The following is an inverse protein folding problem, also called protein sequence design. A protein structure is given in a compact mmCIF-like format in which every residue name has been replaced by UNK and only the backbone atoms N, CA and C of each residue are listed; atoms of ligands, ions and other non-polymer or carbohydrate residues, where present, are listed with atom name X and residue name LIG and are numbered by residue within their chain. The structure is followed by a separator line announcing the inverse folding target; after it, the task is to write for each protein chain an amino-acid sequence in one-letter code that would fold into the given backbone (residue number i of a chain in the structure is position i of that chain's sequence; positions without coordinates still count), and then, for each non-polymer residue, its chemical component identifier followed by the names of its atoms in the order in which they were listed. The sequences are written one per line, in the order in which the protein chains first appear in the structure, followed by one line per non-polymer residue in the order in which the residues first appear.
data_IF_130184445309
#
_entry.id   IF_130184445309
#
_cell.length_a   1.000
_cell.length_b   1.000
_cell.length_c   1.000
_cell.angle_alpha   90.00
_cell.angle_beta   90.00
_cell.angle_gamma   90.00
#
_symmetry.space_group_name_H-M   'P 1'
#
loop_
_entity.id
_entity.type
_entity.pdbx_description
1 polymer ?
#
# COMPACT_ATOMS: atom_id res chain seq x y z
N UNK A 1 60.74 4.97 -81.24
CA UNK A 1 60.29 4.01 -81.50
C UNK A 1 60.84 3.19 -80.51
N UNK A 2 59.08 2.57 -80.35
CA UNK A 2 58.75 1.33 -79.09
C UNK A 2 58.06 1.53 -78.15
N UNK A 3 56.95 1.56 -79.01
CA UNK A 3 55.61 0.70 -78.68
C UNK A 3 55.19 -0.26 -77.47
N UNK A 4 53.56 -0.08 -77.07
CA UNK A 4 53.02 -0.25 -76.12
C UNK A 4 52.62 -1.37 -76.11
N UNK A 5 52.91 -2.09 -75.24
CA UNK A 5 51.42 -3.32 -74.96
C UNK A 5 51.36 -3.68 -73.67
N UNK A 6 50.11 -4.71 -73.51
CA UNK A 6 49.20 -4.27 -72.38
C UNK A 6 49.37 -5.55 -71.51
N UNK A 7 48.43 -5.47 -70.55
CA UNK A 7 47.70 -6.70 -69.14
C UNK A 7 48.29 -7.57 -68.46
N UNK A 8 47.61 -8.02 -67.45
CA UNK A 8 46.56 -7.33 -66.57
C UNK A 8 47.00 -7.70 -65.24
N UNK A 9 46.24 -7.29 -64.52
CA UNK A 9 45.98 -7.30 -62.87
C UNK A 9 44.95 -6.76 -61.87
N UNK A 10 43.97 -7.56 -62.12
CA UNK A 10 43.29 -7.46 -60.42
C UNK A 10 42.83 -5.88 -59.91
N UNK A 11 42.02 -5.55 -60.50
CA UNK A 11 40.96 -4.31 -59.25
C UNK A 11 40.12 -5.35 -58.31
N UNK A 12 40.66 -4.84 -57.13
CA UNK A 12 40.09 -5.55 -55.76
C UNK A 12 39.21 -5.15 -55.31
N UNK A 13 38.48 -5.54 -54.52
CA UNK A 13 37.21 -5.26 -53.98
C UNK A 13 36.68 -4.19 -53.10
N UNK A 14 35.60 -3.84 -52.93
CA UNK A 14 34.99 -2.54 -52.11
C UNK A 14 34.48 -2.61 -50.28
N UNK A 15 34.06 -2.29 -49.86
CA UNK A 15 32.89 -1.98 -48.61
C UNK A 15 33.70 -0.93 -47.73
N UNK A 16 33.12 0.19 -47.78
CA UNK A 16 33.33 0.57 -46.24
C UNK A 16 32.36 -0.05 -45.09
N UNK A 17 33.40 -0.24 -45.00
CA UNK A 17 32.28 -0.93 -43.28
C UNK A 17 31.18 -0.15 -42.90
N UNK A 18 30.05 -1.08 -42.40
CA UNK A 18 29.23 -0.69 -41.48
C UNK A 18 29.33 -0.40 -40.09
N UNK A 19 30.00 0.18 -39.69
CA UNK A 19 29.82 0.17 -38.12
C UNK A 19 28.98 0.72 -37.03
N UNK A 20 28.32 1.73 -37.83
CA UNK A 20 26.90 2.38 -37.67
C UNK A 20 26.11 1.78 -36.86
N UNK A 21 25.53 0.62 -37.69
CA UNK A 21 24.56 -0.28 -37.61
C UNK A 21 24.03 -0.94 -36.21
N UNK A 22 25.79 -1.30 -35.34
CA UNK A 22 25.59 -2.23 -34.40
C UNK A 22 25.46 -1.35 -32.95
N UNK A 23 25.36 -0.35 -33.00
CA UNK A 23 24.89 0.41 -31.84
C UNK A 23 22.96 0.69 -31.65
N UNK A 24 22.64 0.74 -32.22
CA UNK A 24 21.40 0.80 -32.31
C UNK A 24 20.53 -0.92 -31.69
N UNK A 25 21.34 -2.05 -32.15
CA UNK A 25 20.76 -3.02 -31.56
C UNK A 25 20.75 -3.40 -30.13
N UNK A 26 21.82 -2.83 -29.21
CA UNK A 26 21.76 -3.11 -28.14
C UNK A 26 21.40 -2.27 -26.83
N UNK A 27 20.55 -1.05 -27.36
CA UNK A 27 19.69 -0.17 -26.40
C UNK A 27 18.78 -0.61 -26.41
N UNK A 28 18.14 -1.62 -27.08
CA UNK A 28 16.32 -2.02 -26.96
C UNK A 28 16.47 -3.37 -25.69
N UNK A 29 17.40 -3.79 -25.71
CA UNK A 29 17.62 -5.34 -24.72
C UNK A 29 17.53 -4.66 -23.38
N UNK A 30 17.42 -3.38 -22.87
CA UNK A 30 17.25 -3.67 -21.27
C UNK A 30 16.23 -3.11 -20.56
N UNK A 31 14.78 -3.47 -21.55
CA UNK A 31 13.44 -3.26 -20.94
C UNK A 31 12.15 -4.54 -20.40
N UNK A 32 13.81 -5.39 -20.35
CA UNK A 32 13.25 -6.11 -19.19
C UNK A 32 12.86 -5.95 -17.75
N UNK A 33 12.02 -5.44 -17.28
CA UNK A 33 11.49 -5.14 -15.98
C UNK A 33 11.05 -6.46 -15.41
N UNK A 34 11.68 -6.69 -14.25
CA UNK A 34 11.18 -7.87 -13.84
C UNK A 34 9.83 -7.83 -12.97
N UNK A 35 8.73 -8.66 -13.56
CA UNK A 35 7.55 -8.67 -13.21
C UNK A 35 7.53 -8.49 -11.54
N UNK A 36 7.44 -7.48 -11.00
CA UNK A 36 7.13 -7.61 -9.63
C UNK A 36 6.02 -8.48 -9.70
N UNK A 37 6.16 -9.57 -8.52
CA UNK A 37 5.20 -10.59 -7.95
C UNK A 37 4.34 -9.05 -6.75
N UNK A 38 2.96 -9.68 -6.95
CA UNK A 38 1.98 -8.80 -5.83
C UNK A 38 2.35 -9.57 -4.91
N UNK A 39 2.86 -9.33 -3.57
CA UNK A 39 2.93 -9.98 -2.09
C UNK A 39 1.21 -10.51 -1.81
N UNK A 40 0.08 -9.70 -2.03
CA UNK A 40 -1.32 -9.75 -1.84
C UNK A 40 -1.64 -9.45 -3.69
N UNK A 41 -1.92 -10.44 -4.33
CA UNK A 41 -3.00 -10.47 -5.81
C UNK A 41 -4.63 -10.36 -5.20
N UNK A 42 -4.71 -10.84 -4.03
CA UNK A 42 -5.92 -11.28 -4.23
C UNK A 42 -6.99 -9.81 -3.59
N UNK A 43 -6.12 -8.87 -3.03
CA UNK A 43 -6.52 -7.21 -3.33
C UNK A 43 -6.83 -6.72 -4.41
N UNK A 44 -6.35 -7.12 -5.37
CA UNK A 44 -6.70 -6.58 -7.03
C UNK A 44 -7.38 -7.19 -7.38
N UNK A 45 -7.64 -8.90 -7.08
CA UNK A 45 -8.58 -9.38 -7.96
C UNK A 45 -10.24 -9.62 -7.57
N UNK A 46 -10.51 -9.04 -6.25
CA UNK A 46 -11.91 -8.72 -5.88
C UNK A 46 -11.74 -9.48 -4.76
N UNK A 47 -11.01 -9.78 -4.19
CA UNK A 47 -11.77 -11.10 -2.89
C UNK A 47 -12.51 -9.99 -2.01
N UNK A 48 -13.92 -11.27 -1.05
CA UNK A 48 -14.67 -10.29 -0.92
C UNK A 48 -14.23 -9.93 0.54
N UNK A 49 -13.96 -8.58 0.36
CA UNK A 49 -13.90 -7.06 0.63
C UNK A 49 -15.21 -7.03 2.02
N UNK A 50 -14.87 -6.98 3.32
CA UNK A 50 -16.16 -7.01 4.26
C UNK A 50 -16.81 -5.34 4.10
N UNK A 51 -15.72 -4.44 3.70
CA UNK A 51 -15.74 -3.22 2.95
C UNK A 51 -16.79 -2.69 1.38
N UNK A 52 -18.19 -2.15 1.90
CA UNK A 52 -18.91 -1.65 0.71
C UNK A 52 -17.45 -0.70 -0.23
N UNK A 53 -18.02 -1.08 -1.40
CA UNK A 53 -17.67 -1.12 -3.31
C UNK A 53 -16.91 0.33 -2.82
N UNK A 54 -16.15 0.60 -3.20
CA UNK A 54 -15.43 1.95 -3.73
C UNK A 54 -15.06 2.70 -2.18
N UNK A 55 -15.48 1.95 -1.05
CA UNK A 55 -15.13 2.10 0.59
C UNK A 55 -13.62 1.45 1.06
N UNK A 56 -13.07 2.59 1.58
CA UNK A 56 -11.82 1.11 2.65
C UNK A 56 -11.37 1.68 4.04
N UNK A 57 -10.84 0.68 4.75
CA UNK A 57 -11.03 1.29 6.42
C UNK A 57 -10.64 2.63 6.33
N UNK A 58 -9.26 3.03 5.73
CA UNK A 58 -9.23 4.61 5.54
C UNK A 58 -9.76 5.29 5.89
N UNK A 59 -10.66 4.86 4.56
CA UNK A 59 -11.81 6.06 4.22
C UNK A 59 -12.98 6.01 5.40
N UNK A 60 -13.06 5.22 5.91
CA UNK A 60 -13.99 5.61 7.06
C UNK A 60 -13.47 5.74 7.70
N UNK A 61 -12.49 5.68 8.19
CA UNK A 61 -11.37 6.30 9.34
C UNK A 61 -11.59 8.01 9.42
N UNK A 62 -10.93 8.22 7.94
CA UNK A 62 -11.30 9.67 7.69
C UNK A 62 -12.75 10.04 7.55
N UNK A 63 -14.21 9.67 7.64
CA UNK A 63 -15.08 10.16 7.72
C UNK A 63 -15.98 9.91 8.92
N UNK A 64 -15.37 9.33 9.67
CA UNK A 64 -16.16 8.90 11.01
C UNK A 64 -15.43 8.61 12.17
N UNK A 65 -14.11 9.55 12.09
CA UNK A 65 -13.08 9.19 13.36
C UNK A 65 -12.29 10.35 13.79
N UNK A 66 -11.98 11.04 12.47
CA UNK A 66 -10.73 12.06 12.22
C UNK A 66 -11.38 13.57 12.96
N UNK A 67 -12.41 13.63 13.35
CA UNK A 67 -13.46 15.00 13.98
C UNK A 67 -13.32 15.25 15.34
N UNK A 68 -12.79 13.43 15.92
CA UNK A 68 -12.31 13.97 17.15
C UNK A 68 -10.87 12.70 17.56
N UNK A 69 -10.68 12.34 16.75
CA UNK A 69 -8.78 11.70 16.46
C UNK A 69 -8.04 12.30 15.40
N UNK A 70 -7.80 13.25 15.17
CA UNK A 70 -7.08 13.93 14.89
C UNK A 70 -5.41 14.28 15.27
N UNK A 71 -4.80 15.07 14.22
CA UNK A 71 -3.33 15.53 14.59
C UNK A 71 -3.38 16.96 15.42
N UNK A 72 -4.67 17.36 15.33
CA UNK A 72 -4.80 19.25 15.99
C UNK A 72 -5.53 18.93 17.01
N UNK A 73 -6.06 20.03 17.76
CA UNK A 73 -6.62 20.22 19.32
C UNK A 73 -8.00 19.99 18.79
N UNK A 74 -8.15 19.02 18.25
CA UNK A 74 -9.60 18.16 18.17
C UNK A 74 -9.40 16.74 18.67
N UNK A 75 -7.92 16.32 18.32
CA UNK A 75 -7.66 14.89 18.96
C UNK A 75 -7.73 14.71 20.14
N UNK A 76 -7.53 15.82 21.23
CA UNK A 76 -7.59 16.02 22.72
C UNK A 76 -8.81 15.52 22.99
N UNK A 77 -10.15 15.77 22.65
CA UNK A 77 -11.56 15.42 22.39
C UNK A 77 -11.48 13.53 22.23
N UNK A 78 -11.17 13.25 21.58
CA UNK A 78 -10.55 11.67 20.96
C UNK A 78 -9.35 11.07 22.45
N UNK A 79 -9.37 11.86 23.59
CA UNK A 79 -8.35 11.30 24.43
C UNK A 79 -7.30 10.99 24.11
N UNK A 80 -6.96 12.40 23.02
CA UNK A 80 -5.22 12.18 22.43
C UNK A 80 -5.21 11.14 21.58
N UNK A 81 -5.80 10.13 20.99
CA UNK A 81 -5.24 9.31 20.19
C UNK A 81 -5.42 9.96 19.01
N UNK A 82 -4.73 10.13 18.01
CA UNK A 82 -3.96 10.34 16.89
C UNK A 82 -4.36 8.98 15.64
N UNK A 83 -5.26 9.19 15.02
CA UNK A 83 -6.12 8.37 13.79
C UNK A 83 -5.48 9.18 12.83
N UNK A 84 -4.78 10.04 12.44
CA UNK A 84 -4.33 11.19 11.42
C UNK A 84 -2.95 10.88 10.99
N UNK A 85 -2.43 10.29 11.98
CA UNK A 85 -0.74 10.32 11.16
C UNK A 85 -0.42 9.24 10.97
N UNK A 86 0.28 8.95 9.90
CA UNK A 86 0.92 8.00 8.99
C UNK A 86 0.97 6.49 9.76
N UNK A 87 0.68 5.57 9.29
CA UNK A 87 1.34 3.96 9.57
C UNK A 87 0.41 3.52 10.18
N UNK A 88 -1.06 3.60 10.36
CA UNK A 88 -1.95 3.24 10.31
C UNK A 88 -2.12 1.68 9.50
N UNK A 89 -2.92 0.53 9.85
CA UNK A 89 -3.23 0.21 11.26
C UNK A 89 -1.89 0.16 12.06
N UNK A 90 -0.56 -0.37 11.73
CA UNK A 90 0.07 -0.90 12.16
C UNK A 90 0.37 0.17 13.69
N UNK A 91 0.76 1.52 13.26
CA UNK A 91 0.44 2.02 14.79
C UNK A 91 -0.10 1.67 15.95
N UNK A 92 -1.29 1.35 15.62
CA UNK A 92 -2.13 0.41 16.99
C UNK A 92 -1.76 -0.71 17.18
N UNK A 93 -1.20 -0.90 16.81
CA UNK A 93 -0.59 -2.31 17.51
C UNK A 93 0.64 -2.19 18.74
N UNK A 94 1.01 -0.91 18.71
CA UNK A 94 2.31 -0.54 19.27
C UNK A 94 1.54 0.62 20.34
N UNK A 95 0.24 0.72 20.47
CA UNK A 95 -0.23 1.91 20.77
C UNK A 95 -1.51 1.92 21.98
N UNK A 96 -1.36 2.14 23.15
CA UNK A 96 -2.20 1.39 24.49
C UNK A 96 -3.25 2.75 24.75
N UNK A 97 -4.61 2.43 24.66
CA UNK A 97 -5.68 3.63 25.09
C UNK A 97 -5.04 4.05 26.28
N UNK A 98 -5.91 5.29 26.46
CA UNK A 98 -5.67 5.89 28.00
C UNK A 98 -6.86 5.11 29.04
N UNK A 99 -7.90 4.51 28.96
CA UNK A 99 -8.46 3.52 29.30
C UNK A 99 -7.98 2.35 29.69
N UNK A 100 -7.69 1.97 31.53
CA UNK A 100 -6.76 1.02 31.57
C UNK A 100 -5.61 0.56 30.62
N UNK A 101 -4.79 1.43 30.09
CA UNK A 101 -3.64 1.27 29.61
C UNK A 101 -4.02 -0.08 28.81
N UNK A 102 -5.30 -0.77 28.16
CA UNK A 102 -5.57 -1.53 27.15
C UNK A 102 -4.92 -1.29 25.67
N UNK A 103 -4.06 -2.02 24.87
CA UNK A 103 -3.24 -2.28 23.80
C UNK A 103 -4.71 -1.78 22.71
N UNK A 104 -4.74 -1.13 22.12
CA UNK A 104 -5.89 -0.93 20.97
C UNK A 104 -5.85 -1.65 19.69
N UNK A 105 -4.86 -2.32 19.53
CA UNK A 105 -4.96 -3.70 18.74
C UNK A 105 -3.97 -4.61 19.51
N UNK A 106 -4.98 -5.90 19.66
CA UNK A 106 -4.29 -7.32 20.10
C UNK A 106 -3.34 -7.71 19.07
N UNK A 107 -2.29 -7.70 18.97
CA UNK A 107 -1.47 -8.72 17.86
C UNK A 107 -1.60 -10.45 18.13
N UNK A 108 -2.06 -11.19 19.30
CA UNK A 108 -2.86 -12.43 18.72
C UNK A 108 -3.72 -12.19 18.72
N UNK A 109 -5.00 -11.56 18.83
CA UNK A 109 -6.49 -11.41 19.06
C UNK A 109 -7.14 -10.22 18.04
N UNK A 110 -6.79 -9.66 17.11
CA UNK A 110 -7.45 -8.62 16.15
C UNK A 110 -8.24 -8.67 16.25
N UNK A 111 -9.50 -9.13 16.46
CA UNK A 111 -10.55 -9.28 16.30
C UNK A 111 -11.08 -8.73 17.83
N UNK A 112 -10.82 -9.01 18.79
CA UNK A 112 -10.69 -8.34 20.15
C UNK A 112 -10.21 -7.16 20.31
N UNK A 113 -9.82 -6.44 19.68
CA UNK A 113 -8.87 -5.41 19.71
C UNK A 113 -9.34 -4.07 20.67
N UNK A 114 -9.26 -3.36 21.16
CA UNK A 114 -9.83 -2.39 21.76
C UNK A 114 -10.52 -1.23 21.11
N UNK A 115 -9.66 -1.43 19.71
CA UNK A 115 -10.11 -0.35 18.85
C UNK A 115 -11.85 -1.09 18.42
N UNK A 116 -11.61 -2.21 18.39
CA UNK A 116 -13.06 -2.43 17.66
C UNK A 116 -14.22 -2.50 18.62
N UNK A 117 -13.61 -3.00 20.13
CA UNK A 117 -14.62 -3.08 21.16
C UNK A 117 -15.20 -1.05 21.40
N UNK A 118 -14.48 -0.52 20.58
CA UNK A 118 -14.90 0.77 20.76
C UNK A 118 -16.41 0.89 19.90
N UNK A 119 -16.27 0.59 18.97
CA UNK A 119 -17.15 0.55 18.12
C UNK A 119 -18.76 -0.18 18.22
N UNK A 120 -18.41 -0.66 19.69
CA UNK A 120 -20.09 -1.60 19.88
C UNK A 120 -20.65 -1.58 21.23
N UNK A 121 -21.71 -1.33 21.33
CA UNK A 121 -22.60 -0.80 22.40
C UNK A 121 -22.15 -0.91 24.03
N UNK A 122 -21.13 -2.07 24.23
CA UNK A 122 -20.72 -1.87 25.22
C UNK A 122 -18.88 -2.29 25.25
N UNK A 123 -18.28 -1.07 25.31
CA UNK A 123 -17.00 -1.41 25.11
C UNK A 123 -15.84 -1.57 25.99
N UNK A 124 -16.63 -2.11 27.24
CA UNK A 124 -15.80 -2.02 28.57
C UNK A 124 -15.59 -1.06 29.33
N UNK A 125 -15.19 0.47 28.21
CA UNK A 125 -14.83 1.34 28.86
C UNK A 125 -15.01 2.24 28.16
N UNK A 126 -15.42 4.00 28.51
CA UNK A 126 -15.90 5.29 28.27
C UNK A 126 -16.73 4.51 27.41
N UNK A 127 -17.68 5.66 26.25
CA UNK A 127 -18.58 5.37 25.44
C UNK A 127 -18.49 4.73 24.14
N UNK A 128 -19.28 4.25 23.37
CA UNK A 128 -19.58 3.87 22.20
C UNK A 128 -18.62 5.07 21.16
N UNK A 129 -18.17 4.41 20.50
CA UNK A 129 -17.69 5.52 19.17
C UNK A 129 -18.38 5.13 17.66
N UNK A 130 -18.53 6.15 17.18
CA UNK A 130 -18.42 7.11 17.03
C UNK A 130 -19.49 7.75 18.59
N UNK A 131 -19.22 8.82 19.15
CA UNK A 131 -20.43 9.82 19.85
C UNK A 131 -21.61 9.73 19.01
N UNK A 132 -22.71 9.66 19.67
CA UNK A 132 -24.31 9.91 19.21
C UNK A 132 -24.85 9.25 17.94
N UNK A 133 -23.76 8.11 17.39
CA UNK A 133 -23.93 7.42 16.13
C UNK A 133 -23.67 6.15 16.48
N UNK A 134 -23.84 5.40 15.43
CA UNK A 134 -23.29 3.82 15.98
C UNK A 134 -22.50 3.84 14.04
N UNK A 135 -21.93 3.31 13.78
CA UNK A 135 -21.54 2.63 12.52
C UNK A 135 -22.66 1.36 11.83
N UNK A 136 -22.46 1.80 10.91
CA UNK A 136 -23.44 0.55 10.73
C UNK A 136 -22.01 -1.06 10.38
N UNK A 137 -23.06 -2.38 10.22
CA UNK A 137 -22.34 -2.97 10.35
C UNK A 137 -21.24 -3.49 9.22
N UNK A 138 -22.02 -2.92 7.84
CA UNK A 138 -20.78 -3.12 6.51
C UNK A 138 -19.03 -2.18 7.14
N UNK A 139 -19.39 -1.16 7.54
CA UNK A 139 -18.47 -0.56 8.41
C UNK A 139 -17.72 -0.72 9.17
N UNK A 140 -18.84 -1.50 10.34
CA UNK A 140 -17.64 -2.13 11.31
C UNK A 140 -16.74 -3.68 10.73
N UNK A 141 -17.34 -4.14 10.18
CA UNK A 141 -16.69 -5.36 9.31
C UNK A 141 -15.77 -4.81 8.52
N UNK A 142 -15.69 -3.88 7.78
CA UNK A 142 -14.60 -3.19 6.84
C UNK A 142 -13.17 -3.23 8.00
N UNK A 143 -13.40 -2.24 9.00
CA UNK A 143 -12.63 -1.85 10.07
C UNK A 143 -11.98 -2.69 10.88
N UNK A 144 -12.84 -3.78 10.82
CA UNK A 144 -12.26 -5.20 11.58
C UNK A 144 -11.36 -5.63 10.36
N UNK A 145 -11.69 -6.02 9.23
CA UNK A 145 -10.67 -6.79 7.67
C UNK A 145 -9.44 -5.82 7.85
N UNK A 146 -9.60 -4.42 7.96
CA UNK A 146 -8.08 -3.41 7.58
C UNK A 146 -7.82 -3.56 8.93
N UNK A 147 -7.95 -3.63 10.01
CA UNK A 147 -7.15 -4.35 11.11
C UNK A 147 -6.14 -5.06 11.11
N UNK A 148 -6.87 -6.23 10.81
CA UNK A 148 -6.35 -7.45 10.71
C UNK A 148 -5.44 -7.59 9.81
N UNK A 149 -5.82 -7.00 8.53
CA UNK A 149 -4.82 -6.75 6.97
C UNK A 149 -3.56 -6.01 7.60
N UNK A 150 -3.36 -5.04 8.14
CA UNK A 150 -2.43 -4.23 8.28
C UNK A 150 -1.94 -4.06 10.00
N UNK A 151 -1.73 -5.90 10.66
CA UNK A 151 -1.05 -6.62 11.45
C UNK A 151 0.61 -6.79 11.02
N UNK A 152 1.39 -5.74 11.73
CA UNK A 152 2.54 -6.09 11.13
C UNK A 152 3.00 -7.35 11.30
N UNK A 153 3.98 -7.82 10.62
CA UNK A 153 4.71 -9.28 10.45
C UNK A 153 5.42 -9.04 11.63
N UNK A 154 5.72 -10.00 12.53
CA UNK A 154 6.39 -10.11 13.74
C UNK A 154 8.29 -9.65 13.14
N UNK A 155 8.89 -9.06 14.12
CA UNK A 155 10.06 -8.44 13.71
C UNK A 155 11.00 -9.99 13.54
#
# INVERSE_FOLDING_TARGET
MLDLSANPTAARRPYRAPLATLFAAALLATTAGCAGGLDDPERFTGGSSSCAAGTTGASIIQAQCLSCHSTDANGSAGGGLDLQASGLPGRLYTTNAACNSKPLADSANPSQSFFLMKLTASPGCGARMPLGASLNASDTACLSEWLVAGKPSSP
#
